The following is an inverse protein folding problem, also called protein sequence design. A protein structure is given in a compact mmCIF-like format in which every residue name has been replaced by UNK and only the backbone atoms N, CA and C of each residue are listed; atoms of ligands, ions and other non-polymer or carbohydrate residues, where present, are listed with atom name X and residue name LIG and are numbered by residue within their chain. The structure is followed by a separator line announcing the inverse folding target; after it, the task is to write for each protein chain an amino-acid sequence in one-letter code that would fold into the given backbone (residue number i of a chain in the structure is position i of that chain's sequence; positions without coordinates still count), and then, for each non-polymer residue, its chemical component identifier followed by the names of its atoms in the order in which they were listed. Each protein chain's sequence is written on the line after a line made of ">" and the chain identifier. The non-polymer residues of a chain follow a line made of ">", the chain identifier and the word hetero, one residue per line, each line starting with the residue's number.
data_IF_930890760433
#
_entry.id   IF_930890760433
#
_cell.length_a   1.000
_cell.length_b   1.000
_cell.length_c   1.000
_cell.angle_alpha   90.00
_cell.angle_beta   90.00
_cell.angle_gamma   90.00
#
_symmetry.space_group_name_H-M   'P 1'
#
loop_
_entity.id
_entity.type
_entity.pdbx_description
1 polymer ?
#
# COMPACT_ATOMS: atom_id res chain seq x y z
N UNK A 1 -10.77 4.59 8.10
CA UNK A 1 -9.89 3.64 9.16
C UNK A 1 -10.66 2.23 9.04
N UNK A 2 -11.94 2.62 8.64
CA UNK A 2 -12.70 1.22 8.29
C UNK A 2 -12.32 0.37 7.62
N UNK A 3 -12.14 1.19 6.51
CA UNK A 3 -11.17 0.30 4.61
C UNK A 3 -10.27 -0.22 5.23
N UNK A 4 -9.33 0.33 5.79
CA UNK A 4 -7.65 -0.02 6.17
C UNK A 4 -8.36 -1.51 6.94
N UNK A 5 -9.02 -1.43 8.06
CA UNK A 5 -9.19 -2.34 8.67
C UNK A 5 -9.62 -3.93 8.04
N UNK A 6 -10.89 -2.89 7.15
CA UNK A 6 -11.60 -4.34 6.34
C UNK A 6 -10.55 -4.92 5.05
N UNK A 7 -9.51 -4.29 5.03
CA UNK A 7 -8.78 -4.58 3.53
C UNK A 7 -7.66 -5.07 4.38
N UNK A 8 -7.43 -5.07 5.83
CA UNK A 8 -6.13 -5.82 5.85
C UNK A 8 -6.34 -7.94 6.08
N UNK A 9 -7.37 -7.91 6.24
CA UNK A 9 -7.69 -9.45 6.28
C UNK A 9 -7.81 -9.97 4.54
N UNK A 10 -8.73 -9.33 3.97
CA UNK A 10 -8.42 -9.11 2.54
C UNK A 10 -7.50 -9.98 1.95
N UNK A 11 -6.48 -8.73 2.07
CA UNK A 11 -5.20 -8.42 1.19
C UNK A 11 -4.10 -9.61 1.94
N UNK A 12 -4.18 -10.38 2.99
CA UNK A 12 -3.73 -10.84 3.77
C UNK A 12 -4.12 -12.21 2.80
N UNK A 13 -5.43 -12.45 2.97
CA UNK A 13 -5.60 -13.56 1.95
C UNK A 13 -5.49 -13.75 0.60
N UNK A 14 -5.16 -12.74 0.05
CA UNK A 14 -5.37 -12.38 -1.60
C UNK A 14 -3.75 -12.43 -1.77
N UNK A 15 -3.19 -12.30 -0.93
CA UNK A 15 -1.17 -12.82 -1.22
C UNK A 15 -0.69 -14.06 -0.53
N UNK A 16 -1.72 -14.75 -0.11
CA UNK A 16 -1.76 -16.37 0.28
C UNK A 16 -1.61 -17.52 -0.33
N UNK A 17 -3.07 -16.84 -1.51
CA UNK A 17 -3.60 -17.71 -2.10
C UNK A 17 -2.77 -17.09 -3.49
N UNK A 18 -2.05 -16.51 -4.24
CA UNK A 18 -1.43 -15.76 -4.91
C UNK A 18 0.18 -16.48 -4.46
N UNK A 19 0.50 -16.41 -3.30
CA UNK A 19 1.95 -17.43 -3.52
C UNK A 19 1.35 -19.27 -3.39
N UNK A 20 0.56 -19.15 -2.94
CA UNK A 20 0.27 -20.65 -2.67
C UNK A 20 0.06 -20.71 -4.54
N UNK A 21 -0.52 -20.29 -5.15
CA UNK A 21 -0.48 -20.12 -6.89
C UNK A 21 0.42 -20.44 -7.55
N UNK A 22 1.73 -19.36 -7.02
CA UNK A 22 3.09 -19.84 -7.24
C UNK A 22 3.88 -20.81 -7.06
N UNK A 23 2.97 -22.33 -6.06
CA UNK A 23 3.59 -22.96 -5.56
C UNK A 23 4.70 -23.06 -4.09
N UNK A 24 4.97 -21.77 -4.00
CA UNK A 24 5.47 -20.96 -2.52
C UNK A 24 3.95 -20.74 -1.50
N UNK A 25 5.32 -21.23 -0.07
CA UNK A 25 4.03 -20.81 1.34
C UNK A 25 3.62 -19.35 1.33
N UNK A 26 3.07 -19.52 1.76
CA UNK A 26 2.35 -17.78 2.58
C UNK A 26 3.22 -16.59 2.81
N UNK A 27 2.95 -15.55 1.97
CA UNK A 27 4.19 -14.68 2.75
C UNK A 27 3.60 -13.87 3.90
N UNK A 28 4.97 -13.33 4.98
CA UNK A 28 4.84 -12.92 5.88
C UNK A 28 4.56 -11.41 5.86
N UNK A 29 3.50 -10.89 6.41
CA UNK A 29 2.73 -9.41 6.71
C UNK A 29 3.70 -8.52 7.54
N UNK A 30 4.23 -7.32 7.21
CA UNK A 30 4.41 -6.82 8.53
C UNK A 30 3.96 -5.32 8.13
N UNK A 31 3.12 -4.57 8.88
CA UNK A 31 2.29 -3.45 8.63
C UNK A 31 3.40 -2.24 9.12
N UNK A 32 3.44 -0.89 8.64
CA UNK A 32 3.26 0.01 9.58
C UNK A 32 2.46 0.89 10.36
N UNK A 33 2.87 1.95 11.55
CA UNK A 33 1.87 2.40 11.97
C UNK A 33 1.21 3.39 10.90
N UNK A 34 0.08 3.87 11.19
CA UNK A 34 -0.84 4.69 10.32
C UNK A 34 0.07 6.40 10.72
N UNK A 35 -0.06 7.00 9.37
CA UNK A 35 0.24 8.18 9.49
C UNK A 35 -1.23 8.78 8.64
N UNK A 36 -1.37 10.07 8.87
CA UNK A 36 -2.34 10.70 8.01
C UNK A 36 -1.81 12.31 7.39
N UNK A 37 -2.09 12.38 6.23
CA UNK A 37 -1.75 13.38 5.32
C UNK A 37 -2.74 14.19 4.82
N UNK A 38 -2.78 15.40 4.85
CA UNK A 38 -3.54 16.11 3.78
C UNK A 38 -4.04 16.22 2.62
N UNK A 39 -5.19 16.38 2.19
CA UNK A 39 -5.65 15.82 0.93
C UNK A 39 -5.03 16.82 0.26
N UNK A 40 -4.39 16.86 -1.54
CA UNK A 40 -3.42 17.90 -1.90
C UNK A 40 -4.80 17.68 -3.54
N UNK A 41 -5.13 18.66 -3.81
CA UNK A 41 -6.28 18.95 -4.76
C UNK A 41 -7.58 18.49 -4.40
N UNK A 42 -8.25 18.56 -5.59
CA UNK A 42 -9.30 17.56 -5.58
C UNK A 42 -10.88 19.23 -5.02
N UNK A 43 -11.73 18.79 -4.71
CA UNK A 43 -13.21 19.37 -3.60
C UNK A 43 -12.49 19.74 -2.50
N UNK A 44 -12.69 20.94 -2.56
CA UNK A 44 -12.39 21.25 -1.17
C UNK A 44 -13.03 20.51 0.29
N UNK A 45 -12.64 20.57 1.48
CA UNK A 45 -13.40 19.54 2.39
C UNK A 45 -13.41 18.02 2.41
N UNK A 46 -12.27 17.75 1.28
CA UNK A 46 -11.95 16.26 1.35
C UNK A 46 -10.86 16.36 3.11
N UNK A 47 -11.70 14.92 3.32
CA UNK A 47 -10.55 14.08 4.80
C UNK A 47 -9.98 14.07 4.50
N UNK A 48 -8.39 14.33 5.48
CA UNK A 48 -7.10 13.58 5.25
C UNK A 48 -7.03 12.06 5.38
N UNK A 49 -5.65 12.14 4.49
CA UNK A 49 -5.67 10.32 3.94
C UNK A 49 -4.58 9.81 4.88
N UNK A 50 -5.45 8.27 5.30
CA UNK A 50 -4.67 7.61 5.69
C UNK A 50 -3.63 6.62 5.49
N UNK A 51 -2.56 6.25 5.57
CA UNK A 51 -1.49 6.07 4.85
C UNK A 51 -0.69 4.92 5.76
N UNK A 52 -0.58 3.81 5.33
CA UNK A 52 0.31 2.38 5.71
C UNK A 52 0.95 2.10 4.34
N UNK A 53 2.42 1.17 5.03
CA UNK A 53 3.33 0.35 4.31
C UNK A 53 3.27 -0.57 4.57
N UNK A 54 2.68 -1.68 4.09
CA UNK A 54 2.91 -3.46 4.00
C UNK A 54 4.27 -3.55 3.43
N UNK A 55 5.21 -4.33 4.24
CA UNK A 55 6.28 -5.51 3.85
C UNK A 55 5.72 -6.85 3.86
N UNK A 56 5.64 -6.91 2.40
CA UNK A 56 5.75 -8.25 2.44
C UNK A 56 6.78 -9.25 2.29
N UNK A 57 7.62 -10.17 2.94
CA UNK A 57 8.57 -11.33 3.38
C UNK A 57 8.10 -12.20 2.61
N UNK A 58 8.70 -12.96 1.72
CA UNK A 58 8.52 -14.48 1.05
C UNK A 58 9.41 -14.84 1.00
N UNK A 59 9.38 -16.38 -0.08
CA UNK A 59 9.98 -17.23 -0.99
C UNK A 59 9.86 -16.56 -1.84
N UNK A 60 10.59 -17.25 -2.91
CA UNK A 60 9.98 -16.65 -4.54
C UNK A 60 10.86 -15.64 -5.15
N UNK A 61 11.81 -15.94 -6.49
CA UNK A 61 12.23 -14.97 -7.11
C UNK A 61 11.34 -13.69 -7.78
N UNK A 62 11.18 -12.33 -7.57
CA UNK A 62 10.67 -11.42 -7.83
C UNK A 62 11.15 -11.35 -9.54
N UNK A 63 9.85 -11.47 -10.46
CA UNK A 63 9.39 -11.48 -11.51
C UNK A 63 8.69 -10.47 -12.21
N UNK A 64 8.78 -10.08 -13.53
CA UNK A 64 7.92 -9.35 -14.07
C UNK A 64 6.44 -9.75 -14.27
N UNK A 65 5.93 -11.08 -14.72
CA UNK A 65 5.08 -11.69 -14.87
C UNK A 65 4.30 -11.65 -13.52
N UNK A 66 4.75 -12.18 -12.22
CA UNK A 66 4.18 -11.94 -10.83
C UNK A 66 4.52 -10.85 -10.40
N UNK A 67 4.86 -9.54 -10.71
CA UNK A 67 4.25 -8.51 -10.32
C UNK A 67 3.06 -7.75 -10.88
N UNK A 68 2.99 -7.64 -12.22
CA UNK A 68 2.11 -8.04 -12.46
C UNK A 68 0.68 -8.59 -12.48
N UNK A 69 0.74 -9.89 -12.09
CA UNK A 69 -0.42 -10.74 -11.48
C UNK A 69 -0.57 -10.09 -10.01
N UNK A 70 0.61 -9.75 -9.49
CA UNK A 70 0.22 -9.40 -8.04
C UNK A 70 -0.83 -7.18 -8.12
N UNK A 71 -0.46 -6.68 -9.37
CA UNK A 71 -1.04 -5.51 -9.83
C UNK A 71 -2.09 -6.00 -9.78
N UNK A 72 -2.69 -6.81 -11.13
CA UNK A 72 -4.02 -7.30 -10.73
C UNK A 72 -5.03 -7.46 -9.62
N UNK A 73 -4.23 -8.20 -8.75
CA UNK A 73 -5.35 -8.86 -7.36
C UNK A 73 -5.24 -7.52 -6.79
N UNK A 74 -4.51 -6.60 -6.50
CA UNK A 74 -4.82 -5.38 -5.89
C UNK A 74 -5.29 -4.38 -6.34
N UNK A 75 -5.47 -4.14 -8.24
CA UNK A 75 -6.39 -3.14 -8.36
C UNK A 75 -7.89 -4.45 -8.14
N UNK A 76 -8.20 -5.38 -8.47
CA UNK A 76 -9.37 -5.99 -7.73
C UNK A 76 -9.59 -5.61 -6.25
N UNK A 77 -8.63 -5.40 -5.70
CA UNK A 77 -9.11 -4.97 -4.47
C UNK A 77 -9.66 -3.56 -4.05
N UNK A 78 -9.29 -2.92 -4.77
CA UNK A 78 -9.56 -1.42 -4.78
C UNK A 78 -10.45 -1.10 -5.36
N UNK A 79 -10.98 -2.20 -6.89
CA UNK A 79 -11.98 -2.00 -7.27
C UNK A 79 -13.48 -2.68 -6.10
N UNK A 80 -13.33 -3.75 -5.43
CA UNK A 80 -13.90 -4.04 -4.31
C UNK A 80 -14.32 -3.04 -3.53
N UNK A 81 -13.24 -2.21 -2.93
CA UNK A 81 -13.42 -0.98 -2.02
C UNK A 81 -13.80 0.51 -2.32
N UNK A 82 -13.62 0.71 -4.17
CA UNK A 82 -13.61 1.79 -4.20
C UNK A 82 -14.62 1.88 -5.54
N UNK A 83 -15.18 1.51 -5.76
CA UNK A 83 -15.98 1.18 -7.57
C UNK A 83 -16.50 2.33 -8.07
N UNK A 84 -17.38 2.97 -7.34
CA UNK A 84 -18.62 3.73 -7.93
C UNK A 84 -17.93 5.48 -7.46
N UNK A 85 -17.12 5.55 -8.16
CA UNK A 85 -16.77 6.78 -8.60
C UNK A 85 -17.93 8.01 -8.99
N UNK A 86 -18.42 8.56 -8.38
CA UNK A 86 -19.76 9.55 -8.55
C UNK A 86 -19.07 10.97 -9.37
N UNK A 87 -17.98 10.94 -8.86
CA UNK A 87 -17.07 12.05 -8.83
C UNK A 87 -15.60 12.03 -9.68
N UNK A 88 -15.53 12.74 -10.70
CA UNK A 88 -14.33 12.05 -11.25
C UNK A 88 -12.97 12.40 -11.23
N UNK A 89 -13.05 13.67 -9.44
CA UNK A 89 -11.80 13.74 -8.98
C UNK A 89 -11.61 13.62 -7.76
N UNK A 90 -13.26 12.68 -7.09
CA UNK A 90 -13.44 12.54 -5.80
C UNK A 90 -12.13 11.64 -5.02
N UNK A 91 -12.65 11.75 -4.44
CA UNK A 91 -11.36 10.70 -3.23
C UNK A 91 -11.77 9.28 -3.79
N UNK A 92 -10.77 8.40 -3.63
CA UNK A 92 -10.54 7.06 -3.50
C UNK A 92 -10.69 6.73 -2.59
N UNK A 93 -11.89 5.40 -2.62
CA UNK A 93 -11.94 4.54 -0.89
C UNK A 93 -10.52 3.97 -0.64
N UNK A 94 -10.02 3.76 -1.58
CA UNK A 94 -8.42 2.80 -1.28
C UNK A 94 -7.46 3.13 -2.72
N UNK A 95 -6.27 3.24 -2.11
CA UNK A 95 -5.23 3.34 -3.22
C UNK A 95 -4.13 1.93 -2.75
N UNK A 96 -3.70 1.15 -3.73
CA UNK A 96 -2.64 0.23 -3.52
C UNK A 96 -2.01 0.23 -4.45
N UNK A 97 -0.23 0.57 -4.24
CA UNK A 97 0.92 0.76 -5.34
C UNK A 97 2.06 -0.20 -4.86
N UNK A 98 2.58 -0.50 -5.54
CA UNK A 98 3.70 -1.43 -5.53
C UNK A 98 4.29 -0.84 -5.62
N UNK A 99 5.65 -0.48 -4.72
CA UNK A 99 6.43 0.57 -4.66
C UNK A 99 7.90 -0.43 -4.44
N UNK A 100 7.97 -1.79 -4.71
CA UNK A 100 9.13 -2.37 -5.15
C UNK A 100 9.17 -3.88 -4.71
N UNK A 101 10.10 -4.48 -5.53
CA UNK A 101 10.10 -6.03 -5.07
C UNK A 101 11.31 -6.29 -5.33
N UNK A 102 12.01 -6.27 -4.13
CA UNK A 102 13.90 -6.52 -4.34
C UNK A 102 13.97 -5.84 -5.66
N UNK A 103 15.12 -6.22 -6.01
CA UNK A 103 16.00 -5.13 -6.91
C UNK A 103 15.55 -5.55 -8.43
N UNK A 104 14.16 -5.84 -8.50
CA UNK A 104 13.05 -6.26 -9.95
C UNK A 104 13.21 -4.55 -10.37
N UNK A 105 13.47 -4.52 -11.67
CA UNK A 105 13.23 -3.03 -12.58
C UNK A 105 12.18 -3.67 -13.73
N UNK A 106 11.05 -2.86 -13.74
CA UNK A 106 9.54 -3.48 -14.78
C UNK A 106 9.79 -1.28 -15.23
N UNK A 107 9.96 -1.27 -16.61
CA UNK A 107 9.28 -0.49 -17.13
C UNK A 107 8.24 -0.92 -18.44
N UNK A 108 7.39 -1.47 -17.73
CA UNK A 108 5.72 -1.50 -18.46
C UNK A 108 4.93 -0.53 -18.80
N UNK A 109 3.44 -0.28 -19.65
CA UNK A 109 2.79 0.34 -19.59
C UNK A 109 2.09 0.36 -18.14
N UNK A 110 1.50 -0.71 -17.36
CA UNK A 110 0.92 -0.80 -16.61
C UNK A 110 1.63 -0.76 -15.03
N UNK A 111 2.96 -0.81 -14.94
CA UNK A 111 3.70 -1.35 -13.73
C UNK A 111 5.02 -0.74 -14.42
N UNK A 112 5.46 0.14 -13.37
CA UNK A 112 7.12 0.60 -13.22
C UNK A 112 7.10 0.28 -11.64
N UNK A 113 8.80 -0.53 -11.51
CA UNK A 113 9.23 -0.78 -10.37
C UNK A 113 10.64 -0.38 -10.92
N UNK A 114 11.38 -0.01 -9.52
CA UNK A 114 10.60 0.46 -7.95
C UNK A 114 9.30 1.77 -8.64
N UNK A 115 8.82 2.38 -7.97
CA UNK A 115 7.62 2.77 -7.94
C UNK A 115 8.20 4.83 -8.08
N UNK A 116 8.49 5.63 -9.00
CA UNK A 116 9.08 6.28 -9.63
C UNK A 116 8.81 7.65 -8.68
N UNK A 117 7.72 7.72 -7.75
CA UNK A 117 7.77 9.07 -6.84
C UNK A 117 7.63 8.24 -5.56
N UNK A 118 8.15 7.43 -4.94
CA UNK A 118 8.10 6.29 -4.10
C UNK A 118 8.99 7.33 -2.84
N UNK A 119 9.93 7.62 -3.09
CA UNK A 119 11.02 8.16 -2.40
C UNK A 119 10.80 10.04 -2.39
N UNK A 120 9.79 10.37 -2.91
CA UNK A 120 9.46 11.78 -2.86
C UNK A 120 8.06 12.17 -1.96
N UNK A 121 7.90 11.02 -1.93
CA UNK A 121 6.82 11.44 -0.95
C UNK A 121 6.64 10.89 0.27
N UNK A 122 6.17 12.18 1.37
CA UNK A 122 6.59 11.92 2.82
C UNK A 122 6.01 11.20 3.48
N UNK A 123 4.67 10.82 2.85
CA UNK A 123 3.33 10.13 3.18
C UNK A 123 3.75 8.48 2.95
N UNK A 124 4.88 8.00 2.09
CA UNK A 124 5.24 6.96 2.04
C UNK A 124 6.71 6.52 3.02
N UNK A 125 7.47 7.86 2.79
CA UNK A 125 8.95 7.53 3.78
C UNK A 125 8.09 7.48 5.36
N UNK A 126 7.59 8.21 5.67
CA UNK A 126 7.12 8.24 7.07
C UNK A 126 6.76 6.99 8.03
N UNK A 127 5.59 6.21 6.70
CA UNK A 127 5.54 4.79 7.33
C UNK A 127 6.65 3.79 7.04
N UNK A 128 7.45 3.83 6.36
CA UNK A 128 8.56 2.88 5.62
C UNK A 128 9.56 3.25 6.66
N UNK A 129 9.82 4.76 7.34
CA UNK A 129 10.80 4.64 8.37
C UNK A 129 10.40 4.13 9.25
N UNK A 130 9.02 4.65 10.21
CA UNK A 130 8.20 3.97 11.35
C UNK A 130 8.54 2.50 11.28
N UNK A 131 8.65 1.56 10.21
CA UNK A 131 8.84 0.00 9.82
C UNK A 131 9.64 -0.57 10.19
N UNK A 132 10.84 0.28 9.54
CA UNK A 132 12.68 0.02 9.88
C UNK A 132 13.21 0.38 11.05
N UNK A 133 12.28 1.07 12.17
CA UNK A 133 12.58 2.03 13.56
C UNK A 133 13.40 2.97 12.94
N UNK A 134 13.53 3.65 11.86
CA UNK A 134 14.06 5.06 11.53
C UNK A 134 13.77 6.29 12.03
N UNK A 135 14.63 7.49 12.58
CA UNK A 135 14.15 8.93 12.83
C UNK A 135 13.07 9.12 11.49
N UNK A 136 12.07 9.78 12.33
CA UNK A 136 11.56 10.49 11.32
C UNK A 136 11.78 12.00 11.54
N UNK A 137 11.79 12.67 10.07
CA UNK A 137 11.98 14.02 9.70
C UNK A 137 10.91 15.12 10.28
N UNK A 138 10.95 16.08 10.90
CA UNK A 138 10.05 16.66 11.53
C UNK A 138 8.53 17.13 11.27
N UNK A 139 9.16 17.39 9.36
CA UNK A 139 8.24 17.81 8.55
C UNK A 139 7.22 16.41 8.13
N UNK A 140 7.66 15.92 8.34
CA UNK A 140 7.13 13.95 7.76
C UNK A 140 5.70 13.99 8.56
N UNK A 141 4.39 13.50 7.91
CA UNK A 141 3.16 12.93 8.53
C UNK A 141 3.82 12.07 10.15
N UNK A 142 3.61 12.10 11.03
CA UNK A 142 3.78 11.67 12.17
C UNK A 142 3.02 10.23 12.56
N UNK A 143 3.59 9.21 13.11
CA UNK A 143 2.04 8.15 13.24
C UNK A 143 1.10 8.26 14.24
N UNK A 144 0.12 7.75 14.22
CA UNK A 144 -1.48 7.99 15.11
C UNK A 144 -1.14 7.54 16.06
N UNK A 145 -0.98 7.66 17.34
CA UNK A 145 -1.14 7.39 18.15
C UNK A 145 -2.22 5.76 18.77
N UNK A 146 -2.37 4.75 19.06
CA UNK A 146 -3.20 3.78 19.34
C UNK A 146 -4.56 3.94 18.33
N UNK A 147 -4.05 3.68 17.72
CA UNK A 147 -5.20 3.39 16.76
C UNK A 147 -6.04 1.90 17.03
N UNK A 148 -7.15 1.75 17.49
CA UNK A 148 -7.70 0.08 17.71
C UNK A 148 -7.73 -0.98 16.39
N UNK A 149 -7.23 -1.54 16.58
CA UNK A 149 -7.15 -2.85 15.67
C UNK A 149 -6.36 -2.68 14.46
N UNK A 150 -5.72 -1.64 14.48
CA UNK A 150 -4.06 -1.70 13.96
C UNK A 150 -2.97 -2.08 14.59
N UNK A 151 -2.20 -2.85 14.27
CA UNK A 151 -1.34 -3.18 15.10
C UNK A 151 -0.09 -2.65 15.01
N UNK A 152 0.83 -2.16 16.01
CA UNK A 152 1.72 -1.33 16.68
C UNK A 152 3.02 -1.96 15.62
#
# INVERSE_FOLDING_TARGET
>A
MATLLALRPLLAQVLAQQWGAWGLEGPRLRWSPLVCSPAVGGPPGQPDYLNAVLLVEGEGAPQPARAEQLLERLQGLEHLFGRERRERWGPRSLDLDLLWWGELQCSGERLVLPHPLWSQRSFVLAPLAALRGDPLQPDWPQPLPGCPGWPE
#
